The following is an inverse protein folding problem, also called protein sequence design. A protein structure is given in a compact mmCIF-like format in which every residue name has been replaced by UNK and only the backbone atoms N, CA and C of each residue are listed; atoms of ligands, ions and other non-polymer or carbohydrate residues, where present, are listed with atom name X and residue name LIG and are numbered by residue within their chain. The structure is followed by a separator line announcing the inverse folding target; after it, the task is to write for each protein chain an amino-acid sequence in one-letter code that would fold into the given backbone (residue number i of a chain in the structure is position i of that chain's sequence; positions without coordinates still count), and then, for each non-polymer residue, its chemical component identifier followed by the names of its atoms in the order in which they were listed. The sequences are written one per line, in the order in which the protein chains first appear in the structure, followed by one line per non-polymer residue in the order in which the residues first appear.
data_IF_234415153840
#
_entry.id   IF_234415153840
#
_cell.length_a   1.000
_cell.length_b   1.000
_cell.length_c   1.000
_cell.angle_alpha   90.00
_cell.angle_beta   90.00
_cell.angle_gamma   90.00
#
_symmetry.space_group_name_H-M   'P 1'
#
loop_
_entity.id
_entity.type
_entity.pdbx_description
1 polymer ?
#
# COMPACT_ATOMS: atom_id res chain seq x y z
N UNK A 1 -9.93 -3.85 6.56
CA UNK A 1 -10.10 -5.05 6.20
C UNK A 1 -11.11 -4.86 5.09
N UNK A 2 -10.65 -5.40 3.92
CA UNK A 2 -11.67 -5.60 2.71
C UNK A 2 -11.96 -6.93 2.08
N UNK A 3 -13.14 -7.47 2.03
CA UNK A 3 -12.92 -8.36 1.34
C UNK A 3 -13.08 -8.47 -0.22
N UNK A 4 -12.66 -9.22 -0.75
CA UNK A 4 -12.96 -9.53 -2.55
C UNK A 4 -12.90 -10.64 -2.96
N UNK A 5 -14.45 -10.50 -3.96
CA UNK A 5 -14.49 -11.78 -4.39
C UNK A 5 -13.72 -12.49 -5.63
N UNK A 6 -12.60 -13.03 -5.19
CA UNK A 6 -11.70 -13.67 -6.06
C UNK A 6 -10.26 -14.88 -5.38
N UNK A 7 -10.35 -15.27 -5.98
CA UNK A 7 -8.87 -16.56 -5.40
C UNK A 7 -8.17 -15.79 -4.99
N UNK A 8 -7.64 -16.29 -3.67
CA UNK A 8 -6.38 -15.72 -2.80
C UNK A 8 -5.37 -15.44 -4.00
N UNK A 9 -4.83 -16.50 -4.68
CA UNK A 9 -3.98 -16.37 -6.31
C UNK A 9 -4.04 -15.20 -6.96
N UNK A 10 -5.29 -15.13 -7.26
CA UNK A 10 -5.55 -13.77 -8.37
C UNK A 10 -5.27 -12.40 -7.14
N UNK A 11 -5.56 -12.52 -6.33
CA UNK A 11 -6.05 -10.86 -5.66
C UNK A 11 -3.95 -10.81 -5.23
N UNK A 12 -3.47 -12.04 -4.67
CA UNK A 12 -1.99 -11.95 -4.85
C UNK A 12 -1.03 -11.35 -5.78
N UNK A 13 -1.53 -12.08 -7.12
CA UNK A 13 -0.84 -11.82 -8.25
C UNK A 13 -1.19 -9.96 -8.64
N UNK A 14 -2.39 -9.81 -8.46
CA UNK A 14 -2.43 -8.19 -8.61
C UNK A 14 -1.67 -7.52 -7.41
N UNK A 15 -1.77 -7.60 -6.66
CA UNK A 15 -1.00 -7.06 -5.40
C UNK A 15 0.23 -6.76 -5.22
N UNK A 16 1.04 -7.96 -5.63
CA UNK A 16 2.07 -8.03 -5.74
C UNK A 16 2.86 -6.95 -7.27
N UNK A 17 2.11 -6.79 -7.85
CA UNK A 17 2.72 -5.87 -9.14
C UNK A 17 2.95 -4.32 -8.38
N UNK A 18 3.57 -4.21 -7.85
CA UNK A 18 4.26 -3.00 -7.26
C UNK A 18 4.38 -1.45 -8.09
N UNK A 19 4.76 -2.42 -9.19
CA UNK A 19 4.75 -0.85 -10.40
C UNK A 19 3.54 -0.37 -11.07
N UNK A 20 2.08 -1.30 -11.17
CA UNK A 20 0.78 -0.75 -11.01
C UNK A 20 0.20 -0.59 -10.16
N UNK A 21 0.99 -0.47 -8.81
CA UNK A 21 0.65 -0.04 -7.56
C UNK A 21 -0.87 1.48 -7.91
N UNK A 22 -0.11 1.96 -8.43
CA UNK A 22 -0.64 3.62 -8.77
C UNK A 22 -2.15 3.77 -9.42
N UNK A 23 -2.10 2.66 -10.16
CA UNK A 23 -3.94 2.27 -10.96
C UNK A 23 -4.87 2.61 -9.59
N UNK A 24 -4.65 1.61 -8.33
CA UNK A 24 -5.87 2.00 -7.47
C UNK A 24 -5.46 2.74 -6.23
N UNK A 25 -3.71 2.93 -5.91
CA UNK A 25 -3.39 3.61 -4.55
C UNK A 25 -3.80 5.27 -5.21
N UNK A 26 -4.41 5.77 -5.20
CA UNK A 26 -4.50 7.60 -5.65
C UNK A 26 -3.06 8.26 -5.55
N UNK A 27 -2.74 8.15 -4.17
CA UNK A 27 -1.49 9.06 -3.73
C UNK A 27 0.15 8.66 -4.25
N UNK A 28 0.00 7.33 -4.98
CA UNK A 28 0.96 7.03 -4.92
C UNK A 28 1.43 7.12 -6.67
N UNK A 29 2.37 8.45 -7.16
CA UNK A 29 2.46 8.71 -8.21
C UNK A 29 3.37 7.59 -9.23
N UNK A 30 4.21 7.11 -8.31
CA UNK A 30 4.74 5.92 -8.90
C UNK A 30 5.28 5.15 -8.56
N UNK A 31 5.95 4.20 -8.67
CA UNK A 31 6.67 2.65 -7.82
C UNK A 31 7.55 2.13 -9.31
N UNK A 32 8.80 2.32 -8.65
CA UNK A 32 9.95 1.76 -9.58
C UNK A 32 11.04 1.06 -8.45
N UNK A 33 10.77 -0.69 -9.23
CA UNK A 33 11.35 -1.74 -8.74
C UNK A 33 13.31 -1.63 -9.08
N UNK A 34 14.02 -1.51 -8.71
CA UNK A 34 15.70 -1.11 -8.45
C UNK A 34 16.85 -2.63 -8.55
N UNK A 35 17.25 -2.24 -9.24
CA UNK A 35 18.09 -3.65 -9.09
C UNK A 35 17.94 -4.85 -8.45
N UNK A 36 17.79 -4.53 -7.25
CA UNK A 36 17.82 -5.67 -6.07
C UNK A 36 15.90 -5.36 -6.01
N UNK A 37 15.36 -6.84 -6.30
CA UNK A 37 14.07 -6.81 -6.57
C UNK A 37 12.91 -6.18 -5.37
N UNK A 38 14.00 -6.62 -4.21
CA UNK A 38 13.04 -6.06 -3.11
C UNK A 38 13.31 -5.07 -2.65
N UNK A 39 14.09 -3.96 -3.50
CA UNK A 39 14.14 -2.45 -3.02
C UNK A 39 13.36 -2.00 -4.31
N UNK A 40 12.31 -1.12 -3.67
CA UNK A 40 11.31 0.22 -5.20
C UNK A 40 11.92 1.03 -4.22
N UNK A 41 11.43 2.39 -5.31
CA UNK A 41 11.37 3.73 -5.25
C UNK A 41 10.44 4.31 -5.05
N UNK A 42 9.64 4.73 -4.49
CA UNK A 42 8.64 5.21 -4.29
C UNK A 42 8.03 6.86 -4.27
N UNK A 43 7.16 7.26 -5.44
CA UNK A 43 6.85 8.67 -4.82
C UNK A 43 5.30 9.08 -4.25
N UNK A 44 5.18 9.62 -3.40
CA UNK A 44 3.67 10.05 -2.77
C UNK A 44 3.46 11.87 -3.31
N UNK A 45 2.26 11.95 -3.97
CA UNK A 45 1.67 13.23 -4.32
C UNK A 45 0.58 13.47 -3.65
N UNK A 46 0.13 14.22 -2.53
CA UNK A 46 -0.89 13.92 -2.17
C UNK A 46 -1.14 15.79 -1.38
N UNK A 47 -2.13 16.26 -1.38
CA UNK A 47 -2.56 17.72 -0.62
C UNK A 47 -1.38 18.61 -0.71
N UNK A 48 -1.14 18.57 -2.29
CA UNK A 48 0.18 20.03 -2.38
C UNK A 48 1.47 19.19 -1.79
N UNK A 49 1.65 18.47 -1.54
CA UNK A 49 2.82 17.58 -1.19
C UNK A 49 3.30 16.56 -2.02
N UNK A 50 4.96 16.36 -1.47
CA UNK A 50 5.26 15.07 -2.71
C UNK A 50 6.21 14.78 -1.63
N UNK A 51 6.17 13.37 -1.60
CA UNK A 51 7.36 12.41 -0.85
C UNK A 51 7.78 11.14 -1.41
N UNK A 52 9.34 11.24 -1.40
CA UNK A 52 10.56 10.12 -1.71
C UNK A 52 10.60 9.37 -0.53
N UNK A 53 10.84 8.01 -1.44
CA UNK A 53 11.17 6.76 -0.36
C UNK A 53 11.50 5.74 -0.78
N UNK A 54 12.69 5.06 -0.39
CA UNK A 54 13.13 3.86 -0.77
C UNK A 54 12.43 2.85 0.40
N UNK A 55 12.02 1.47 -0.30
CA UNK A 55 11.23 0.53 0.95
C UNK A 55 11.91 -0.96 0.18
N UNK A 56 12.07 -1.22 1.31
CA UNK A 56 13.10 -2.53 1.29
C UNK A 56 11.44 -3.55 1.44
N UNK A 57 11.15 -4.44 0.89
CA UNK A 57 10.54 -6.14 1.25
C UNK A 57 11.26 -6.55 2.04
N UNK A 58 10.79 -6.69 3.49
CA UNK A 58 11.70 -7.65 4.55
C UNK A 58 10.72 -8.71 5.11
N UNK A 59 9.82 -9.31 4.21
CA UNK A 59 9.32 -10.50 4.64
C UNK A 59 8.01 -10.61 3.12
N UNK A 60 8.18 -12.23 2.72
CA UNK A 60 7.45 -11.91 1.16
C UNK A 60 6.80 -13.21 1.58
N UNK A 61 5.72 -14.24 1.74
CA UNK A 61 5.25 -15.17 1.71
C UNK A 61 3.99 -14.98 0.49
N UNK A 62 4.06 -15.68 -0.08
CA UNK A 62 3.15 -15.91 -1.56
C UNK A 62 1.73 -16.31 -1.08
N UNK A 63 0.95 -15.58 -1.75
CA UNK A 63 -0.71 -15.53 -1.56
C UNK A 63 -0.86 -15.83 0.09
N UNK A 64 0.20 -14.92 1.02
CA UNK A 64 -0.14 -14.68 2.95
C UNK A 64 0.24 -13.48 2.88
N UNK A 65 1.32 -12.90 2.96
CA UNK A 65 1.69 -11.69 3.04
C UNK A 65 2.68 -10.95 2.98
N UNK A 66 2.79 -9.33 2.64
CA UNK A 66 3.69 -8.56 2.10
C UNK A 66 4.01 -7.66 2.88
N UNK A 67 5.00 -7.55 4.01
CA UNK A 67 6.03 -6.50 4.61
C UNK A 67 7.11 -5.74 3.55
N UNK A 68 7.50 -4.00 4.08
CA UNK A 68 7.74 -3.87 3.42
C UNK A 68 8.56 -2.41 4.62
N UNK A 69 9.42 -2.13 4.73
CA UNK A 69 10.00 -0.60 5.34
C UNK A 69 10.88 0.15 4.77
N UNK A 70 10.41 1.77 4.76
CA UNK A 70 11.40 2.21 4.38
C UNK A 70 12.94 2.31 4.75
N UNK A 71 14.00 2.52 4.00
CA UNK A 71 15.48 2.34 4.30
C UNK A 71 16.17 3.50 3.59
N UNK A 72 15.23 4.81 3.54
CA UNK A 72 16.09 6.07 2.89
C UNK A 72 14.55 6.94 2.29
N UNK A 73 14.50 8.06 3.11
CA UNK A 73 13.19 9.66 2.69
C UNK A 73 12.27 9.37 3.68
N UNK A 74 10.87 9.76 3.86
CA UNK A 74 9.70 9.16 4.15
C UNK A 74 9.93 8.45 5.23
N UNK A 75 9.94 8.17 6.46
CA UNK A 75 10.15 6.70 7.61
C UNK A 75 7.97 6.22 7.56
N UNK A 76 8.42 5.20 6.30
CA UNK A 76 7.34 4.41 6.39
C UNK A 76 7.06 3.01 6.33
N UNK A 77 6.65 2.06 7.11
CA UNK A 77 6.74 0.48 6.86
C UNK A 77 5.26 0.36 6.71
N UNK A 78 4.74 -0.94 6.23
CA UNK A 78 3.54 -1.67 6.02
C UNK A 78 3.50 -3.17 6.10
N UNK A 79 2.17 -3.79 6.13
CA UNK A 79 2.02 -4.60 5.73
C UNK A 79 0.75 -5.10 5.28
N UNK A 80 0.83 -6.10 4.04
CA UNK A 80 -0.41 -6.58 3.47
C UNK A 80 -0.68 -8.12 4.08
N UNK A 81 -1.54 -8.76 4.09
CA UNK A 81 -2.29 -9.99 4.82
C UNK A 81 -3.39 -10.67 4.17
N UNK A 82 -3.09 -11.53 3.62
CA UNK A 82 -4.43 -12.17 2.56
C UNK A 82 -4.89 -13.54 3.55
N UNK A 83 -6.36 -13.12 3.45
CA UNK A 83 -7.29 -14.31 4.39
C UNK A 83 -8.31 -14.86 3.25
N UNK A 84 -7.66 -16.34 2.76
CA UNK A 84 -8.48 -17.05 2.11
C UNK A 84 -9.97 -17.02 2.90
N UNK A 85 -10.89 -16.84 2.37
CA UNK A 85 -12.22 -16.95 3.16
C UNK A 85 -13.06 -18.41 2.55
N UNK A 86 -12.37 -18.99 1.35
CA UNK A 86 -12.96 -20.20 0.10
C UNK A 86 -12.72 -19.94 -1.15
N UNK A 87 -12.46 -21.15 -1.76
CA UNK A 87 -11.79 -21.07 -2.85
C UNK A 87 -11.93 -19.62 -3.69
N UNK A 88 -13.37 -18.70 -3.99
CA UNK A 88 -13.38 -17.49 -4.46
C UNK A 88 -13.31 -16.19 -3.83
N UNK A 89 -13.18 -16.32 -2.51
CA UNK A 89 -13.01 -15.16 -1.71
C UNK A 89 -12.22 -14.57 -0.77
N UNK A 90 -11.67 -13.56 -1.22
CA UNK A 90 -10.73 -13.55 0.12
C UNK A 90 -10.85 -12.64 1.04
N UNK A 91 -10.34 -11.85 2.23
CA UNK A 91 -9.93 -11.33 3.33
C UNK A 91 -8.82 -10.49 2.77
N UNK A 92 -9.06 -9.07 2.87
CA UNK A 92 -7.40 -8.49 2.44
C UNK A 92 -6.94 -7.25 3.86
N UNK A 93 -5.93 -7.49 4.50
CA UNK A 93 -5.61 -6.71 5.83
C UNK A 93 -4.32 -5.85 5.77
N UNK A 94 -4.55 -4.54 5.58
CA UNK A 94 -3.60 -3.47 5.19
C UNK A 94 -3.45 -3.19 6.15
N UNK A 95 -2.05 -2.98 6.86
CA UNK A 95 -1.20 -1.83 8.25
C UNK A 95 -0.10 -0.72 7.50
N UNK A 96 -0.51 -0.01 7.89
CA UNK A 96 0.57 0.94 7.07
C UNK A 96 0.78 2.04 8.54
N UNK A 97 1.98 2.42 8.66
CA UNK A 97 2.60 3.23 10.12
C UNK A 97 3.22 4.29 9.39
N UNK A 98 3.83 5.52 9.36
CA UNK A 98 4.25 6.76 9.03
C UNK A 98 4.69 7.38 9.81
N UNK A 99 5.87 8.46 10.05
CA UNK A 99 5.93 9.49 10.91
C UNK A 99 5.65 10.74 9.46
N UNK A 100 5.04 11.28 10.07
CA UNK A 100 4.96 13.28 9.23
C UNK A 100 6.65 13.76 9.46
N UNK A 101 6.62 14.48 7.89
CA UNK A 101 7.90 15.13 8.27
C UNK A 101 8.02 16.00 9.47
N UNK A 102 8.81 16.68 10.09
CA UNK A 102 8.95 18.14 11.00
C UNK A 102 8.81 19.11 10.55
N UNK A 103 8.17 19.58 9.56
CA UNK A 103 8.18 20.75 8.41
C UNK A 103 6.65 20.37 8.78
N UNK A 104 5.82 19.62 8.31
CA UNK A 104 4.39 19.36 8.66
C UNK A 104 3.77 19.11 9.74
N UNK A 105 4.37 19.08 10.98
CA UNK A 105 3.72 18.71 12.14
C UNK A 105 3.30 19.77 12.75
N UNK A 106 3.90 20.67 12.56
CA UNK A 106 3.20 22.36 13.30
C UNK A 106 1.80 22.66 12.40
N UNK A 107 1.61 22.22 10.92
CA UNK A 107 0.42 22.34 10.29
C UNK A 107 -0.19 21.82 10.12
N UNK A 108 -0.26 20.74 10.67
CA UNK A 108 -1.84 19.32 10.70
C UNK A 108 -1.56 18.62 11.96
N UNK A 109 -2.78 18.62 12.79
CA UNK A 109 -2.91 17.79 13.76
C UNK A 109 -2.94 16.59 13.49
N UNK A 110 -2.42 15.49 14.09
CA UNK A 110 -2.20 13.63 14.05
C UNK A 110 -3.22 13.60 14.12
N UNK A 111 -4.50 13.80 14.37
CA UNK A 111 -6.02 13.08 14.25
C UNK A 111 -6.40 13.41 13.22
N UNK A 112 -6.40 14.49 12.59
CA UNK A 112 -6.97 15.02 10.99
C UNK A 112 -6.18 14.32 10.37
N UNK A 113 -4.85 14.14 10.48
CA UNK A 113 -4.36 13.61 8.86
C UNK A 113 -4.10 11.97 9.17
N UNK A 114 -4.51 11.46 10.27
CA UNK A 114 -4.66 10.20 10.52
C UNK A 114 -6.04 9.52 9.75
N UNK A 115 -6.93 11.03 10.16
CA UNK A 115 -8.24 10.48 9.41
C UNK A 115 -8.71 10.44 8.22
N UNK A 116 -7.59 11.41 7.19
CA UNK A 116 -7.47 11.00 5.86
C UNK A 116 -7.09 10.12 5.52
N UNK A 117 -5.73 9.65 6.27
CA UNK A 117 -4.92 8.61 5.63
C UNK A 117 -5.74 7.65 5.66
N UNK A 118 -6.45 7.80 6.84
CA UNK A 118 -7.21 6.03 7.03
C UNK A 118 -8.53 5.78 5.82
N UNK A 119 -9.37 7.33 5.58
CA UNK A 119 -9.97 6.98 4.23
C UNK A 119 -9.62 6.87 3.06
N UNK A 120 -8.34 7.93 2.30
CA UNK A 120 -8.12 7.12 1.35
C UNK A 120 -7.29 5.39 1.57
N UNK A 121 -6.96 5.30 2.40
CA UNK A 121 -6.49 3.41 2.26
C UNK A 121 -7.30 2.79 2.03
N UNK A 122 -9.15 3.27 2.57
CA UNK A 122 -9.87 2.29 2.66
C UNK A 122 -10.62 2.70 1.29
N UNK A 123 -10.35 4.04 0.74
CA UNK A 123 -11.13 3.99 -0.81
C UNK A 123 -9.61 3.31 -1.62
N UNK A 124 -8.60 3.00 -1.58
CA UNK A 124 -7.25 2.70 -2.10
C UNK A 124 -7.89 0.87 -2.34
N UNK A 125 -8.33 0.44 -0.98
CA UNK A 125 -8.84 -0.86 -1.34
C UNK A 125 -10.02 -0.92 -1.45
N UNK A 126 -10.86 -0.02 -1.49
CA UNK A 126 -11.97 -0.40 -2.80
C UNK A 126 -11.70 -0.04 -4.08
N UNK A 127 -11.12 0.42 -4.62
CA UNK A 127 -10.65 0.55 -6.19
C UNK A 127 -9.88 -0.77 -6.07
N UNK A 128 -9.05 -0.66 -5.35
CA UNK A 128 -8.06 -2.66 -5.64
C UNK A 128 -9.33 -3.57 -5.51
N UNK A 129 -10.24 -3.93 -4.90
CA UNK A 129 -10.95 -4.71 -5.49
C UNK A 129 -11.81 -4.89 -6.25
N UNK A 130 -12.25 -3.44 -6.45
CA UNK A 130 -12.65 -3.35 -8.06
C UNK A 130 -11.79 -3.75 -9.23
N UNK A 131 -10.87 -3.52 -9.27
CA UNK A 131 -10.12 -4.16 -9.91
C UNK A 131 -9.74 -5.21 -10.16
N UNK A 132 -9.65 -5.77 -9.58
CA UNK A 132 -9.41 -7.22 -8.97
C UNK A 132 -10.74 -8.08 -9.23
N UNK A 133 -11.80 -7.29 -8.87
CA UNK A 133 -13.26 -8.38 -9.33
C UNK A 133 -13.77 -7.76 -10.84
N UNK A 134 -13.41 -6.99 -11.41
CA UNK A 134 -13.30 -7.03 -13.18
C UNK A 134 -12.15 -7.19 -13.87
N UNK A 135 -11.19 -7.95 -13.50
CA UNK A 135 -10.25 -8.99 -14.27
C UNK A 135 -10.67 -10.09 -14.04
#
# INVERSE_FOLDING_TARGET
TTEIEAPVARVWEVWSDLEAMPRWMRWIESVVTLEDPDLTDWTLAAQGFRFHWKARITKRVESQQLHWESVGGLPTRGAVRFYPLGADRTAVKLTVSYELPGVLAPLMEPTIMGGIVTKELQANLDRFRDLVESG
#
